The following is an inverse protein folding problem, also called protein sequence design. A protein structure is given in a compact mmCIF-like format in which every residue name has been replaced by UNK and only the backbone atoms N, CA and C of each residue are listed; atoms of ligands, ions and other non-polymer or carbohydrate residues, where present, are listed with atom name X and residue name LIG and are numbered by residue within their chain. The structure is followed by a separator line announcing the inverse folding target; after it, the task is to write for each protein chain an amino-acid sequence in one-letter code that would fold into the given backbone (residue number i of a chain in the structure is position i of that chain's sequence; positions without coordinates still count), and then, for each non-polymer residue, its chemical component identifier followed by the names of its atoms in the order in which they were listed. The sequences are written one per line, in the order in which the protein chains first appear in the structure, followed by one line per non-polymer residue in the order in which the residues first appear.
data_IF_325201917793
#
_entry.id   IF_325201917793
#
_cell.length_a   1.000
_cell.length_b   1.000
_cell.length_c   1.000
_cell.angle_alpha   90.00
_cell.angle_beta   90.00
_cell.angle_gamma   90.00
#
_symmetry.space_group_name_H-M   'P 1'
#
loop_
_entity.id
_entity.type
_entity.pdbx_description
1 polymer ?
#
# COMPACT_ATOMS: atom_id res chain seq x y z
N UNK A 1 33.35 -87.96 50.75
CA UNK A 1 33.11 -86.93 51.27
C UNK A 1 33.76 -85.60 50.53
N UNK A 2 34.68 -85.76 49.95
CA UNK A 2 34.98 -84.33 49.18
C UNK A 2 34.43 -84.00 48.20
N UNK A 3 33.56 -85.56 47.02
CA UNK A 3 33.41 -85.11 45.68
C UNK A 3 32.28 -84.26 46.23
N UNK A 4 31.52 -84.51 46.89
CA UNK A 4 29.99 -83.83 47.21
C UNK A 4 29.91 -82.54 47.72
N UNK A 5 31.35 -81.92 48.07
CA UNK A 5 31.59 -80.56 49.19
C UNK A 5 31.55 -79.67 47.44
N UNK A 6 32.84 -80.18 46.62
CA UNK A 6 33.19 -79.75 45.47
C UNK A 6 32.24 -79.48 44.40
N UNK A 7 31.27 -80.38 44.26
CA UNK A 7 30.07 -80.25 43.33
C UNK A 7 29.05 -79.16 43.89
N UNK A 8 28.69 -79.31 45.02
CA UNK A 8 27.72 -78.31 45.83
C UNK A 8 28.61 -76.61 45.82
N UNK A 9 29.92 -76.85 46.05
CA UNK A 9 30.25 -75.62 44.77
C UNK A 9 30.48 -74.96 43.90
N UNK A 10 30.51 -76.28 43.10
CA UNK A 10 30.57 -76.13 41.49
C UNK A 10 28.59 -75.67 40.78
N UNK A 11 27.79 -76.06 41.75
CA UNK A 11 26.45 -75.89 41.49
C UNK A 11 25.96 -74.30 41.79
N UNK A 12 26.63 -73.88 43.39
CA UNK A 12 26.33 -72.80 43.77
C UNK A 12 26.92 -71.64 42.60
N UNK A 13 28.53 -71.90 42.24
CA UNK A 13 29.23 -71.05 41.24
C UNK A 13 28.25 -70.95 40.39
N UNK A 14 27.65 -72.23 39.19
CA UNK A 14 27.14 -72.17 38.24
C UNK A 14 25.50 -71.40 38.82
N UNK A 15 24.83 -71.57 39.33
CA UNK A 15 23.70 -70.81 39.76
C UNK A 15 24.12 -69.47 39.76
N UNK A 16 25.05 -68.75 40.44
CA UNK A 16 25.33 -66.87 40.31
C UNK A 16 25.90 -67.11 39.13
N UNK A 17 26.55 -67.80 38.54
CA UNK A 17 26.89 -67.37 36.99
C UNK A 17 25.18 -67.30 36.08
N UNK A 18 24.04 -68.14 35.97
CA UNK A 18 23.04 -68.43 35.27
C UNK A 18 22.19 -67.18 36.04
N UNK A 19 22.36 -66.83 37.34
CA UNK A 19 21.53 -65.58 38.05
C UNK A 19 21.99 -64.00 37.33
N UNK A 20 23.21 -63.94 37.24
CA UNK A 20 23.97 -62.83 36.44
C UNK A 20 23.79 -62.29 34.66
N UNK A 21 23.69 -64.39 34.45
CA UNK A 21 23.36 -64.09 32.92
C UNK A 21 21.39 -64.11 32.77
N UNK A 22 21.38 -64.21 33.33
CA UNK A 22 19.19 -63.23 33.48
C UNK A 22 19.05 -62.39 33.69
N UNK A 23 19.87 -61.79 34.63
CA UNK A 23 19.98 -60.51 34.62
C UNK A 23 20.29 -59.41 33.87
N UNK A 24 21.52 -59.77 33.06
CA UNK A 24 22.42 -59.02 31.95
C UNK A 24 21.00 -59.54 30.53
N UNK A 25 20.43 -60.64 30.71
CA UNK A 25 19.51 -60.88 29.34
C UNK A 25 18.59 -59.93 29.53
N UNK A 26 18.14 -59.45 30.73
CA UNK A 26 16.99 -58.70 31.24
C UNK A 26 17.02 -57.19 30.88
N UNK A 27 18.64 -56.50 31.85
CA UNK A 27 18.93 -55.59 31.57
C UNK A 27 18.96 -55.32 29.48
N UNK A 28 19.49 -56.58 28.96
CA UNK A 28 19.57 -56.12 27.27
C UNK A 28 18.70 -55.63 27.05
N UNK A 29 17.11 -56.63 27.17
CA UNK A 29 16.19 -56.51 27.11
C UNK A 29 15.38 -55.18 27.06
N UNK A 30 15.65 -54.61 28.27
CA UNK A 30 15.29 -53.31 28.43
C UNK A 30 15.54 -52.24 27.88
N UNK A 31 16.86 -52.42 28.07
CA UNK A 31 17.22 -51.49 26.73
C UNK A 31 17.11 -51.80 25.38
N UNK A 32 16.77 -52.39 24.78
CA UNK A 32 16.46 -52.72 23.56
C UNK A 32 14.78 -52.22 23.43
N UNK A 33 14.06 -52.59 24.38
CA UNK A 33 12.58 -52.14 24.58
C UNK A 33 12.64 -50.07 24.30
N UNK A 34 13.94 -49.60 25.36
CA UNK A 34 13.72 -48.32 25.79
C UNK A 34 14.16 -47.67 24.24
N UNK A 35 15.31 -48.52 23.69
CA UNK A 35 16.14 -47.88 22.07
C UNK A 35 14.88 -48.23 21.00
N UNK A 36 14.06 -49.04 21.03
CA UNK A 36 12.62 -48.69 20.25
C UNK A 36 11.79 -48.40 20.51
N UNK A 37 11.27 -47.87 21.67
CA UNK A 37 10.86 -46.66 22.03
C UNK A 37 11.05 -45.50 21.66
N UNK A 38 12.52 -44.69 21.17
CA UNK A 38 13.40 -44.08 20.66
C UNK A 38 13.20 -43.64 19.47
N UNK A 39 13.09 -44.87 18.68
CA UNK A 39 13.08 -45.17 17.19
C UNK A 39 11.68 -44.65 16.77
N UNK A 40 10.70 -45.68 17.42
CA UNK A 40 9.10 -44.83 17.00
C UNK A 40 8.89 -43.57 17.17
N UNK A 41 9.20 -43.13 18.83
CA UNK A 41 8.86 -41.77 18.72
C UNK A 41 9.74 -40.51 17.71
N UNK A 42 10.97 -40.66 17.14
CA UNK A 42 11.41 -40.63 16.16
C UNK A 42 10.65 -40.33 14.74
N UNK A 43 10.20 -42.02 14.64
CA UNK A 43 9.24 -41.53 13.31
C UNK A 43 8.66 -41.18 13.51
N UNK A 44 7.66 -40.97 14.41
CA UNK A 44 6.19 -40.13 14.60
C UNK A 44 6.49 -38.69 14.35
N UNK A 45 7.65 -38.24 15.06
CA UNK A 45 7.92 -36.71 14.79
C UNK A 45 8.37 -36.68 13.27
N UNK A 46 9.22 -37.44 12.32
CA UNK A 46 9.47 -37.29 10.93
C UNK A 46 8.18 -37.35 10.18
N UNK A 47 6.99 -37.90 10.72
CA UNK A 47 5.65 -37.92 10.34
C UNK A 47 4.95 -36.68 10.46
N UNK A 48 4.73 -36.05 11.50
CA UNK A 48 4.41 -34.74 11.60
C UNK A 48 4.97 -33.50 10.81
N UNK A 49 6.08 -33.53 11.21
CA UNK A 49 6.88 -32.84 9.83
C UNK A 49 6.55 -32.49 8.60
N UNK A 50 6.77 -33.53 8.12
CA UNK A 50 6.73 -33.88 6.44
C UNK A 50 5.28 -33.37 7.07
N UNK A 51 3.82 -33.74 7.69
CA UNK A 51 2.80 -33.06 7.08
C UNK A 51 2.97 -31.65 7.28
N UNK A 52 3.62 -31.19 8.25
CA UNK A 52 3.38 -29.56 8.33
C UNK A 52 4.28 -28.66 7.20
N UNK A 53 5.79 -29.70 6.88
CA UNK A 53 6.37 -29.59 5.58
C UNK A 53 5.09 -29.22 4.12
N UNK A 54 4.28 -30.00 4.08
CA UNK A 54 3.28 -29.94 2.75
C UNK A 54 2.16 -29.19 3.61
N UNK A 55 1.89 -28.98 4.77
CA UNK A 55 0.72 -27.78 4.31
C UNK A 55 1.82 -25.98 4.37
N UNK A 56 2.79 -26.21 4.46
CA UNK A 56 3.44 -24.87 4.40
C UNK A 56 3.37 -24.79 3.33
N UNK A 57 4.35 -25.67 2.32
CA UNK A 57 4.40 -25.50 1.07
C UNK A 57 3.10 -25.52 0.27
N UNK A 58 2.13 -25.84 0.63
CA UNK A 58 0.33 -25.89 0.20
C UNK A 58 -0.18 -24.16 0.24
N UNK A 59 0.04 -24.00 1.44
CA UNK A 59 -0.05 -22.17 1.84
C UNK A 59 1.05 -21.45 1.22
N UNK A 60 2.29 -21.62 0.95
CA UNK A 60 3.24 -20.83 0.24
C UNK A 60 2.98 -20.76 -1.21
N UNK A 61 2.54 -22.02 -1.68
CA UNK A 61 2.18 -21.68 -3.37
C UNK A 61 0.48 -21.48 -3.56
N UNK A 62 -0.77 -21.12 -2.41
CA UNK A 62 -1.70 -20.67 -2.33
C UNK A 62 -1.35 -19.09 -2.36
N UNK A 63 -0.62 -18.23 -1.72
CA UNK A 63 -0.28 -17.14 -1.18
C UNK A 63 0.27 -16.54 -2.91
N UNK A 64 1.52 -17.51 -3.18
CA UNK A 64 2.47 -17.22 -4.48
C UNK A 64 1.36 -16.69 -5.48
N UNK A 65 -0.17 -17.68 -5.13
CA UNK A 65 -0.67 -17.69 -6.84
C UNK A 65 -1.68 -16.31 -6.68
N UNK A 66 -2.16 -15.98 -5.07
CA UNK A 66 -2.83 -15.01 -4.72
C UNK A 66 -2.11 -13.24 -4.81
N UNK A 67 -0.62 -13.24 -4.92
CA UNK A 67 0.17 -12.02 -5.30
C UNK A 67 0.32 -12.00 -6.48
N UNK A 68 0.37 -12.82 -7.05
CA UNK A 68 0.81 -13.46 -9.32
C UNK A 68 -1.12 -12.33 -9.72
N UNK A 69 -2.10 -12.89 -9.05
CA UNK A 69 -3.22 -12.38 -9.39
C UNK A 69 -3.64 -10.95 -9.04
N UNK A 70 -3.29 -10.58 -7.88
CA UNK A 70 -2.79 -9.13 -7.36
C UNK A 70 -2.12 -8.03 -8.06
N UNK A 71 -0.88 -9.02 -8.25
CA UNK A 71 0.34 -7.84 -9.27
C UNK A 71 -0.42 -7.73 -10.43
N UNK A 72 -1.23 -9.17 -11.04
CA UNK A 72 -1.83 -8.77 -12.35
C UNK A 72 -3.19 -7.72 -12.57
N UNK A 73 -3.76 -7.71 -11.28
CA UNK A 73 -4.62 -6.53 -11.59
C UNK A 73 -4.48 -5.62 -11.56
N UNK A 74 -3.18 -5.10 -10.37
CA UNK A 74 -2.18 -3.84 -10.41
C UNK A 74 -1.56 -3.31 -11.65
N UNK A 75 -0.65 -4.42 -12.11
CA UNK A 75 -0.75 -4.00 -13.45
C UNK A 75 -1.46 -3.41 -14.42
N UNK A 76 -2.74 -3.90 -14.68
CA UNK A 76 -3.69 -3.97 -15.56
C UNK A 76 -4.14 -2.26 -15.34
N UNK A 77 -4.60 -2.43 -14.01
CA UNK A 77 -4.93 -0.62 -13.21
C UNK A 77 -4.17 0.05 -13.29
N UNK A 78 -2.90 -0.13 -13.21
CA UNK A 78 -1.94 0.90 -14.17
C UNK A 78 -1.72 1.17 -14.87
N UNK A 79 -1.64 0.32 -16.28
CA UNK A 79 -1.49 0.82 -17.52
C UNK A 79 -2.54 1.20 -18.02
N UNK A 80 -3.84 0.97 -17.58
CA UNK A 80 -5.53 1.75 -17.45
C UNK A 80 -5.27 3.38 -17.41
N UNK A 81 -4.42 4.13 -15.89
CA UNK A 81 -4.21 5.10 -15.44
C UNK A 81 -3.22 5.89 -16.28
N UNK A 82 -2.29 4.76 -16.89
CA UNK A 82 -1.24 5.73 -17.60
C UNK A 82 -1.79 6.20 -18.93
N UNK A 83 -2.96 5.23 -19.62
CA UNK A 83 -3.56 5.50 -20.60
C UNK A 83 -4.47 6.57 -20.22
N UNK A 84 -4.99 6.95 -19.57
CA UNK A 84 -6.03 7.89 -18.95
C UNK A 84 -5.67 9.38 -19.11
N UNK A 85 -4.64 9.28 -18.68
CA UNK A 85 -3.61 10.05 -18.03
C UNK A 85 -3.21 10.86 -18.95
N UNK A 86 -2.23 9.85 -20.31
CA UNK A 86 -1.58 10.03 -21.94
C UNK A 86 -2.75 10.64 -22.45
N UNK A 87 -4.05 10.12 -22.32
CA UNK A 87 -5.59 11.02 -22.98
C UNK A 87 -5.55 11.97 -22.63
N UNK A 88 -5.92 12.13 -20.97
CA UNK A 88 -6.19 13.54 -20.63
C UNK A 88 -5.06 14.83 -21.34
N UNK A 89 -3.94 14.53 -20.73
CA UNK A 89 -2.34 15.66 -21.57
C UNK A 89 -2.59 15.57 -22.81
N UNK A 90 -2.95 14.80 -23.67
CA UNK A 90 -3.63 15.46 -25.36
C UNK A 90 -4.80 16.12 -25.48
N UNK A 91 -5.92 15.79 -24.43
CA UNK A 91 -6.98 16.76 -24.63
C UNK A 91 -6.51 18.01 -23.83
N UNK A 92 -5.91 18.48 -22.70
CA UNK A 92 -5.27 20.06 -22.42
C UNK A 92 -4.55 20.30 -23.51
N UNK A 93 -3.83 19.37 -24.43
CA UNK A 93 -2.45 20.29 -25.44
C UNK A 93 -3.66 20.94 -26.21
N UNK A 94 -4.70 19.79 -27.18
CA UNK A 94 -5.81 20.53 -28.24
C UNK A 94 -6.50 21.56 -27.44
N UNK A 95 -7.25 21.75 -25.66
CA UNK A 95 -7.45 22.99 -25.67
C UNK A 95 -6.77 23.77 -25.61
N UNK A 96 -5.61 23.47 -25.29
CA UNK A 96 -4.69 24.69 -24.97
C UNK A 96 -4.35 25.49 -26.30
N UNK A 97 -4.17 24.31 -27.43
CA UNK A 97 -4.41 25.81 -28.84
C UNK A 97 -6.06 25.83 -29.41
N UNK A 98 -6.87 25.05 -28.95
CA UNK A 98 -8.03 26.04 -29.29
C UNK A 98 -8.27 27.56 -28.62
N UNK A 99 -7.99 27.25 -27.01
CA UNK A 99 -7.96 28.78 -26.48
C UNK A 99 -7.16 29.40 -27.14
N UNK A 100 -5.78 29.24 -27.66
CA UNK A 100 -4.86 30.33 -28.03
C UNK A 100 -5.44 31.05 -29.39
N UNK A 101 -6.05 30.11 -30.03
CA UNK A 101 -6.90 29.86 -31.61
C UNK A 101 -7.87 31.59 -31.14
N UNK A 102 -9.21 31.06 -30.17
CA UNK A 102 -9.58 31.48 -29.90
C UNK A 102 -9.23 33.05 -29.44
N UNK A 103 -8.57 32.63 -28.52
CA UNK A 103 -7.87 34.26 -28.22
C UNK A 103 -7.56 35.56 -29.35
N UNK A 104 -6.58 34.63 -30.16
CA UNK A 104 -6.40 35.05 -31.59
C UNK A 104 -7.24 35.91 -32.15
N UNK A 105 -8.30 34.99 -32.58
CA UNK A 105 -9.64 35.24 -32.92
C UNK A 105 -10.33 36.24 -32.47
N UNK A 106 -10.38 36.64 -31.06
CA UNK A 106 -11.11 37.83 -30.23
C UNK A 106 -10.15 39.19 -30.54
N UNK A 107 -8.78 38.59 -30.47
CA UNK A 107 -7.79 40.02 -31.13
C UNK A 107 -7.95 41.00 -32.38
N UNK A 108 -8.65 39.71 -33.10
CA UNK A 108 -8.93 40.10 -34.66
C UNK A 108 -9.54 40.97 -34.83
N UNK A 109 -11.25 40.97 -34.04
CA UNK A 109 -12.58 40.76 -33.36
C UNK A 109 -12.53 42.20 -33.33
N UNK A 110 -11.81 42.40 -32.10
CA UNK A 110 -11.73 43.62 -31.41
C UNK A 110 -10.66 44.68 -32.48
N UNK A 111 -9.99 44.65 -33.21
CA UNK A 111 -9.26 45.12 -34.29
C UNK A 111 -10.63 45.51 -34.99
N UNK A 112 -10.90 44.02 -35.71
CA UNK A 112 -12.18 45.05 -36.63
C UNK A 112 -13.37 45.83 -36.54
N UNK A 113 -13.42 45.84 -35.59
CA UNK A 113 -14.17 46.63 -34.43
C UNK A 113 -13.27 47.46 -33.89
N UNK A 114 -12.33 47.75 -33.84
CA UNK A 114 -11.79 49.22 -33.81
C UNK A 114 -11.84 49.45 -35.16
N UNK A 115 -11.23 49.55 -36.14
CA UNK A 115 -11.55 50.17 -37.33
C UNK A 115 -12.82 50.46 -37.72
N UNK A 116 -13.57 49.63 -37.75
CA UNK A 116 -15.42 50.17 -37.85
C UNK A 116 -15.41 50.78 -37.02
N UNK A 117 -15.10 51.24 -35.67
CA UNK A 117 -15.37 52.09 -35.45
C UNK A 117 -15.20 53.51 -35.43
N UNK A 118 -13.28 53.59 -36.14
CA UNK A 118 -12.88 54.51 -36.18
C UNK A 118 -13.39 54.97 -38.02
N UNK A 119 -13.60 54.11 -38.51
CA UNK A 119 -14.57 54.52 -39.63
C UNK A 119 -16.29 54.68 -39.76
N UNK A 120 -16.35 54.37 -38.25
CA UNK A 120 -17.74 55.10 -37.87
C UNK A 120 -18.18 56.18 -37.32
N UNK A 121 -16.50 56.87 -36.79
CA UNK A 121 -16.29 57.85 -35.76
C UNK A 121 -16.43 59.41 -36.65
N UNK A 122 -16.62 59.24 -37.58
CA UNK A 122 -17.05 61.00 -38.56
C UNK A 122 -18.58 60.80 -38.40
N UNK A 123 -19.20 59.99 -37.35
CA UNK A 123 -20.64 59.78 -37.35
C UNK A 123 -20.99 59.37 -35.64
N UNK A 124 -20.29 59.53 -34.66
CA UNK A 124 -20.00 58.76 -33.36
C UNK A 124 -21.81 59.61 -32.72
N UNK A 125 -22.35 58.60 -32.75
CA UNK A 125 -24.05 58.70 -31.63
C UNK A 125 -23.94 58.71 -29.94
N UNK A 126 -24.18 59.69 -29.59
CA UNK A 126 -24.41 59.97 -27.94
C UNK A 126 -24.66 58.56 -27.40
N UNK A 127 -25.86 57.50 -28.23
CA UNK A 127 -25.78 56.24 -27.47
C UNK A 127 -25.24 55.08 -27.10
N UNK A 128 -24.11 55.29 -28.19
CA UNK A 128 -22.97 54.30 -28.58
C UNK A 128 -22.24 54.77 -27.71
N UNK A 129 -21.75 55.72 -26.85
CA UNK A 129 -21.15 56.38 -26.02
C UNK A 129 -21.22 55.35 -24.63
N UNK A 130 -22.80 56.09 -24.25
CA UNK A 130 -23.25 55.12 -23.11
C UNK A 130 -23.41 53.32 -23.20
N UNK A 131 -23.81 52.73 -24.29
CA UNK A 131 -23.68 50.95 -24.55
C UNK A 131 -21.82 51.05 -24.38
N UNK A 132 -21.18 51.78 -24.60
CA UNK A 132 -19.47 51.64 -24.30
C UNK A 132 -19.08 51.44 -22.91
N UNK A 133 -19.25 52.36 -21.97
CA UNK A 133 -19.29 52.71 -20.68
C UNK A 133 -20.35 51.40 -20.35
N UNK A 134 -21.54 51.26 -20.15
CA UNK A 134 -21.93 49.75 -19.67
C UNK A 134 -21.42 48.58 -19.65
N UNK A 135 -20.56 48.58 -21.37
CA UNK A 135 -19.67 47.32 -20.82
C UNK A 135 -18.49 47.54 -20.57
N UNK A 136 -18.23 48.78 -19.93
CA UNK A 136 -16.68 48.85 -19.64
C UNK A 136 -16.97 48.62 -17.73
N UNK A 137 -18.33 49.13 -17.17
CA UNK A 137 -18.80 48.77 -16.00
C UNK A 137 -19.11 47.09 -15.70
N UNK A 138 -19.46 46.48 -16.73
CA UNK A 138 -19.67 45.15 -16.68
C UNK A 138 -18.62 44.31 -16.65
N UNK A 139 -17.41 45.10 -17.50
CA UNK A 139 -16.39 43.99 -17.38
C UNK A 139 -15.95 43.96 -16.42
N UNK A 140 -15.39 45.49 -15.82
CA UNK A 140 -14.94 45.56 -14.33
C UNK A 140 -15.73 45.14 -13.53
N UNK A 141 -17.03 45.06 -13.52
CA UNK A 141 -17.75 43.90 -12.19
C UNK A 141 -17.39 42.51 -12.47
N UNK A 142 -17.45 41.80 -13.73
CA UNK A 142 -16.75 40.78 -14.09
C UNK A 142 -15.17 40.69 -13.37
N UNK A 143 -14.24 41.39 -13.75
CA UNK A 143 -12.94 41.08 -13.36
C UNK A 143 -13.12 41.60 -11.61
N UNK A 144 -13.90 42.22 -11.36
CA UNK A 144 -14.02 42.29 -9.54
C UNK A 144 -14.54 41.26 -8.91
N UNK A 145 -15.38 40.50 -9.56
CA UNK A 145 -16.13 39.17 -9.44
C UNK A 145 -15.13 37.80 -9.72
N UNK A 146 -14.03 37.68 -10.46
CA UNK A 146 -12.98 36.97 -10.88
C UNK A 146 -12.22 37.65 -9.53
N UNK A 147 -11.84 38.53 -9.23
CA UNK A 147 -10.67 38.97 -8.12
C UNK A 147 -11.12 38.28 -6.45
N UNK A 148 -12.35 38.40 -6.53
CA UNK A 148 -13.05 37.94 -5.38
C UNK A 148 -13.16 36.37 -5.00
N UNK A 149 -13.76 36.31 -6.24
CA UNK A 149 -13.29 34.10 -5.87
C UNK A 149 -12.04 33.73 -5.89
N UNK A 150 -10.91 34.30 -6.93
CA UNK A 150 -9.60 33.99 -6.54
C UNK A 150 -8.89 34.13 -4.84
N UNK A 151 -9.99 35.22 -4.64
CA UNK A 151 -9.48 35.80 -2.87
C UNK A 151 -10.30 34.76 -1.76
N UNK A 152 -11.50 34.65 -1.90
CA UNK A 152 -12.06 33.43 -1.27
C UNK A 152 -11.50 32.19 -1.50
N UNK A 153 -10.54 31.57 -2.95
CA UNK A 153 -10.52 30.50 -2.61
C UNK A 153 -8.91 30.48 -1.95
N UNK A 154 -8.01 31.27 -2.30
CA UNK A 154 -6.59 31.27 -1.26
C UNK A 154 -6.62 31.95 0.11
N UNK A 155 -8.45 32.28 0.84
CA UNK A 155 -8.16 32.32 1.96
C UNK A 155 -9.23 30.88 2.64
N UNK A 156 -9.52 29.89 1.61
CA UNK A 156 -10.01 28.29 1.45
C UNK A 156 -8.86 27.68 2.11
N UNK A 157 -7.65 28.08 1.68
CA UNK A 157 -6.21 27.26 0.95
C UNK A 157 -5.29 27.76 2.53
N UNK A 158 -5.59 29.11 2.81
CA UNK A 158 -4.48 29.36 3.88
C UNK A 158 -5.25 29.48 5.23
N UNK A 159 -6.84 29.37 5.35
CA UNK A 159 -7.47 29.20 6.41
C UNK A 159 -7.17 28.00 7.40
N UNK A 160 -6.73 26.95 7.05
CA UNK A 160 -6.70 25.56 7.23
C UNK A 160 -5.29 25.39 7.88
N UNK A 161 -4.69 26.27 7.60
CA UNK A 161 -3.00 26.19 7.88
C UNK A 161 -2.96 27.24 9.43
N UNK A 162 -3.56 28.51 9.17
CA UNK A 162 -3.58 29.29 9.81
C UNK A 162 -4.33 28.76 11.39
N UNK A 163 -5.65 27.77 10.99
CA UNK A 163 -6.35 27.03 12.30
C UNK A 163 -5.37 26.01 12.77
N UNK A 164 -4.37 25.56 11.65
CA UNK A 164 -3.63 24.12 12.08
C UNK A 164 -2.32 24.66 13.15
N UNK A 165 -1.85 26.10 12.72
CA UNK A 165 -1.10 26.70 13.41
C UNK A 165 -0.88 27.66 14.42
N UNK A 166 -2.80 28.01 14.86
CA UNK A 166 -3.09 28.29 15.70
C UNK A 166 -3.01 27.15 17.09
N UNK A 167 -3.95 25.89 16.72
CA UNK A 167 -4.08 24.71 17.77
C UNK A 167 -2.71 24.37 17.75
N UNK A 168 -0.96 24.76 16.81
CA UNK A 168 -0.16 23.77 17.91
C UNK A 168 0.78 24.29 18.52
N UNK A 169 0.32 25.89 18.83
CA UNK A 169 0.40 27.17 19.77
C UNK A 169 -0.30 27.32 21.20
N UNK A 170 -1.77 26.55 20.94
CA UNK A 170 -2.16 26.08 22.17
C UNK A 170 -1.85 24.55 22.63
N UNK A 171 -1.11 23.56 21.82
CA UNK A 171 -0.95 22.55 22.46
C UNK A 171 0.46 22.74 23.40
N UNK A 172 1.09 23.45 22.51
CA UNK A 172 2.30 24.12 23.12
C UNK A 172 2.38 24.37 24.45
N UNK A 173 1.42 25.28 24.53
CA UNK A 173 0.65 25.89 25.90
C UNK A 173 0.80 25.24 26.98
N UNK A 174 -0.25 24.21 26.75
CA UNK A 174 -0.75 23.13 28.00
C UNK A 174 -0.05 22.13 28.48
N UNK A 175 0.90 22.18 27.21
CA UNK A 175 2.04 20.96 27.77
C UNK A 175 3.34 21.85 28.79
N UNK A 176 3.27 22.81 28.86
CA UNK A 176 4.34 23.82 29.32
C UNK A 176 3.46 24.21 30.99
N UNK A 177 2.23 24.38 30.95
CA UNK A 177 1.64 24.43 32.49
C UNK A 177 1.20 23.10 33.32
N UNK A 178 1.89 21.85 32.68
CA UNK A 178 1.38 20.53 33.21
C UNK A 178 2.57 19.46 34.00
#
# INVERSE_FOLDING_TARGET
MNDLAELERRISAALTRIGTGIDQLRAAGAAETAAAGEVASASEEVVQLREALEAERTANAQLTARLRAVKARDGKAGAALEQRVAELTRQLDVQGLESQRMKKNMIQLREALRSLREEAQEKVEAHLINKAMLAELESLRSERAAEAAELAELLSEIGPIVQEAAQDSEDEKEATDA
#
